data_IF_716069874936
#
_entry.id   IF_716069874936
#
_cell.length_a   1.000
_cell.length_b   1.000
_cell.length_c   1.000
_cell.angle_alpha   90.00
_cell.angle_beta   90.00
_cell.angle_gamma   90.00
#
_symmetry.space_group_name_H-M   'P 1'
#
loop_
_entity.id
_entity.type
_entity.pdbx_description
1 polymer ?
#
# COMPACT_ATOMS: atom_id res chain seq x y z
N UNK A 1 -15.54 4.54 25.40
CA UNK A 1 -15.58 4.10 23.80
C UNK A 1 -14.67 3.33 23.46
N UNK A 2 -14.31 1.93 23.49
CA UNK A 2 -13.39 1.06 22.77
C UNK A 2 -13.48 1.54 20.85
N UNK A 3 -12.19 2.24 21.07
CA UNK A 3 -11.61 2.76 19.79
C UNK A 3 -10.52 1.61 19.15
N UNK A 4 -10.30 1.41 18.06
CA UNK A 4 -8.75 0.51 17.25
C UNK A 4 -8.16 1.82 16.84
N UNK A 5 -6.80 1.46 17.15
CA UNK A 5 -6.08 2.85 16.74
C UNK A 5 -5.02 1.86 15.63
N UNK A 6 -5.29 2.56 14.56
CA UNK A 6 -4.03 1.58 13.19
C UNK A 6 -2.88 2.81 13.17
N UNK A 7 -2.36 3.92 13.82
CA UNK A 7 -1.16 4.15 13.34
C UNK A 7 -0.30 4.59 14.69
N UNK A 8 1.08 4.90 13.92
CA UNK A 8 2.46 4.48 15.54
C UNK A 8 2.20 5.77 16.78
N UNK A 9 2.04 6.81 16.28
CA UNK A 9 1.77 8.08 17.43
C UNK A 9 0.42 7.17 18.62
N UNK A 10 0.74 6.40 19.37
CA UNK A 10 -0.38 6.28 20.36
C UNK A 10 -1.24 7.04 21.04
N UNK A 11 0.07 8.36 21.02
CA UNK A 11 -0.52 9.45 22.07
C UNK A 11 -0.32 10.69 21.88
N UNK A 12 -1.36 11.57 21.55
CA UNK A 12 -1.98 12.86 21.10
C UNK A 12 -3.00 13.58 21.13
N UNK A 13 -3.01 14.86 21.34
CA UNK A 13 -3.74 15.78 22.21
C UNK A 13 -3.94 16.83 21.37
N UNK A 14 -5.54 17.16 20.92
CA UNK A 14 -5.66 18.53 20.29
C UNK A 14 -6.91 18.91 20.55
N UNK A 15 -7.42 20.11 19.68
CA UNK A 15 -8.49 20.20 19.60
C UNK A 15 -9.43 19.88 18.20
N UNK A 16 -10.82 19.16 18.78
CA UNK A 16 -11.35 18.30 17.91
C UNK A 16 -12.51 19.38 16.78
N UNK A 17 -12.21 18.82 15.58
CA UNK A 17 -12.64 19.02 14.77
C UNK A 17 -13.55 18.18 13.58
N UNK A 18 -14.75 18.73 13.68
CA UNK A 18 -15.79 17.26 12.71
C UNK A 18 -16.04 18.41 11.45
N UNK A 19 -15.54 17.37 10.86
CA UNK A 19 -16.10 17.45 8.58
C UNK A 19 -17.33 16.45 8.12
N UNK A 20 -17.92 17.46 7.99
CA UNK A 20 -19.23 16.93 7.13
C UNK A 20 -19.57 17.00 5.67
N UNK A 21 -19.07 17.82 5.15
CA UNK A 21 -18.65 18.26 4.43
C UNK A 21 -16.67 18.53 3.80
N UNK A 22 -16.23 17.93 2.09
CA UNK A 22 -15.12 18.15 1.98
C UNK A 22 -14.66 19.68 2.53
N UNK A 23 -15.39 20.59 1.78
CA UNK A 23 -15.15 22.27 1.91
C UNK A 23 -14.67 22.51 2.87
N UNK A 24 -15.45 21.75 4.48
CA UNK A 24 -15.18 22.36 5.84
C UNK A 24 -13.48 21.83 5.37
N UNK A 25 -12.43 21.18 4.88
CA UNK A 25 -11.48 21.14 5.27
C UNK A 25 -10.55 22.45 5.16
N UNK A 26 -10.70 23.32 4.74
CA UNK A 26 -9.95 24.64 4.70
C UNK A 26 -10.04 25.24 6.07
N UNK A 27 -11.06 24.51 6.93
CA UNK A 27 -11.25 25.14 8.03
C UNK A 27 -10.19 24.47 8.96
N UNK A 28 -9.42 23.48 8.94
CA UNK A 28 -8.97 22.76 9.53
C UNK A 28 -7.69 23.59 10.32
N UNK A 29 -7.67 23.67 11.72
CA UNK A 29 -5.99 24.47 12.10
C UNK A 29 -5.04 23.21 12.58
N UNK A 30 -3.54 23.58 12.31
CA UNK A 30 -2.31 23.10 13.03
C UNK A 30 -2.91 22.35 14.21
N UNK A 31 -2.53 20.97 14.38
CA UNK A 31 -2.61 20.44 15.84
C UNK A 31 -4.21 20.31 16.59
N UNK A 32 -4.98 19.75 15.18
CA UNK A 32 -6.71 19.64 15.52
C UNK A 32 -6.65 18.02 15.44
N UNK A 33 -7.66 17.45 15.92
CA UNK A 33 -7.82 16.05 15.83
C UNK A 33 -9.06 16.18 15.34
N UNK A 34 -9.23 15.34 13.69
CA UNK A 34 -9.89 15.38 13.47
C UNK A 34 -10.97 14.41 12.74
N UNK A 35 -12.03 14.81 13.66
CA UNK A 35 -13.69 13.83 13.24
C UNK A 35 -14.25 13.94 11.75
N UNK A 36 -14.22 12.71 10.94
CA UNK A 36 -14.45 12.83 9.41
C UNK A 36 -16.35 11.94 10.01
N UNK A 37 -17.10 12.54 8.95
CA UNK A 37 -18.13 11.71 8.72
C UNK A 37 -18.66 12.00 7.59
N UNK A 38 -17.93 11.43 6.93
CA UNK A 38 -18.12 11.44 4.85
C UNK A 38 -18.09 9.85 5.11
N UNK A 39 -19.19 9.86 3.54
CA UNK A 39 -19.08 8.52 2.92
C UNK A 39 -17.99 8.24 2.19
N UNK A 40 -18.07 6.62 1.68
CA UNK A 40 -17.15 6.39 0.48
C UNK A 40 -15.48 6.34 1.14
N UNK A 41 -14.65 6.44 0.28
CA UNK A 41 -13.58 6.55 0.19
C UNK A 41 -12.68 7.87 1.22
N UNK A 42 -12.18 7.76 2.12
CA UNK A 42 -11.89 8.95 2.75
C UNK A 42 -9.73 9.32 2.69
N UNK A 43 -9.35 8.27 1.49
CA UNK A 43 -8.30 9.28 0.73
C UNK A 43 -7.83 10.26 0.94
N UNK A 44 -8.29 11.35 0.16
CA UNK A 44 -8.59 12.30 -0.09
C UNK A 44 -8.77 13.62 0.67
N UNK A 45 -9.92 13.14 1.48
CA UNK A 45 -9.93 13.97 2.74
C UNK A 45 -8.99 14.11 3.80
N UNK A 46 -8.54 12.77 3.87
CA UNK A 46 -7.28 12.35 4.98
C UNK A 46 -6.07 13.21 4.72
N UNK A 47 -5.53 13.22 3.21
CA UNK A 47 -3.85 13.97 2.83
C UNK A 47 -4.35 15.23 2.66
N UNK A 48 -5.55 16.29 2.38
CA UNK A 48 -5.83 17.37 2.70
C UNK A 48 -5.66 17.83 3.99
N UNK A 49 -6.36 16.80 5.10
CA UNK A 49 -6.76 17.35 6.25
C UNK A 49 -4.79 17.55 6.99
N UNK A 50 -4.40 16.11 6.62
CA UNK A 50 -3.15 16.37 7.07
C UNK A 50 -1.48 17.48 6.37
N UNK A 51 -2.15 17.87 5.46
CA UNK A 51 -1.42 18.87 4.74
C UNK A 51 -1.90 20.45 5.36
N UNK A 52 -3.33 20.14 6.18
CA UNK A 52 -3.64 21.64 6.99
C UNK A 52 -3.17 21.48 8.34
N UNK A 53 -2.43 20.37 8.76
CA UNK A 53 -1.69 20.33 10.22
C UNK A 53 -2.31 19.04 10.75
N UNK A 54 -3.31 18.31 10.98
CA UNK A 54 -4.38 17.31 11.54
C UNK A 54 -3.05 16.80 11.82
N UNK A 55 -3.65 15.83 13.29
CA UNK A 55 -2.81 15.65 14.34
C UNK A 55 -2.95 13.78 14.31
N UNK A 56 -4.14 13.96 13.98
CA UNK A 56 -5.03 12.42 14.46
C UNK A 56 -6.36 12.59 13.17
N UNK A 57 -6.67 11.57 12.95
CA UNK A 57 -8.13 11.16 12.34
C UNK A 57 -9.01 10.00 13.20
N UNK A 58 -10.38 10.51 13.13
CA UNK A 58 -11.19 9.41 13.84
C UNK A 58 -12.44 9.61 12.49
N UNK A 59 -12.94 8.26 12.51
CA UNK A 59 -13.82 7.94 10.93
C UNK A 59 -14.47 6.21 11.84
N UNK A 60 -16.16 6.82 11.29
CA UNK A 60 -16.43 5.19 11.15
C UNK A 60 -16.60 4.24 9.55
N UNK A 61 -15.37 4.01 9.89
CA UNK A 61 -15.38 3.26 8.20
C UNK A 61 -14.61 2.23 8.80
N UNK A 62 -14.49 1.32 7.72
CA UNK A 62 -13.54 -0.04 7.66
C UNK A 62 -12.00 0.27 7.63
N UNK A 63 -11.69 -1.12 8.34
CA UNK A 63 -9.89 -0.59 8.29
C UNK A 63 -9.19 -0.67 6.97
N UNK A 64 -9.79 -1.36 6.18
CA UNK A 64 -9.39 -1.42 4.76
C UNK A 64 -9.60 0.44 3.99
N UNK A 65 -10.31 1.20 4.83
CA UNK A 65 -10.56 2.20 3.72
C UNK A 65 -9.04 3.11 3.31
N UNK A 66 -9.17 3.60 2.53
CA UNK A 66 -7.64 4.22 2.40
C UNK A 66 -7.24 5.52 2.73
N UNK A 67 -8.42 6.18 3.61
CA UNK A 67 -7.78 7.20 4.36
C UNK A 67 -7.36 6.51 5.97
N UNK A 68 -7.39 5.29 6.01
CA UNK A 68 -6.86 4.67 7.47
C UNK A 68 -5.25 4.42 6.77
N UNK A 69 -5.09 3.83 5.46
CA UNK A 69 -3.66 3.31 5.46
C UNK A 69 -2.70 4.29 5.04
N UNK A 70 -3.73 5.85 4.23
CA UNK A 70 -2.85 6.76 4.44
C UNK A 70 -2.41 7.40 5.62
N UNK A 71 -3.68 7.68 6.44
CA UNK A 71 -2.76 7.81 7.65
C UNK A 71 -1.77 7.13 8.48
N UNK A 72 -1.90 6.01 8.41
CA UNK A 72 -0.66 4.80 9.04
C UNK A 72 0.26 5.05 8.55
N UNK A 73 0.47 5.38 7.05
CA UNK A 73 1.65 5.55 6.66
C UNK A 73 2.82 6.70 6.45
N UNK A 74 1.23 7.71 6.92
CA UNK A 74 2.15 8.75 7.27
C UNK A 74 2.69 8.83 8.70
N UNK A 75 1.92 7.84 9.18
CA UNK A 75 2.64 7.78 10.89
C UNK A 75 1.72 8.82 11.30
N UNK A 76 0.44 8.85 11.51
CA UNK A 76 -0.97 9.65 12.16
C UNK A 76 -1.75 8.54 12.70
N UNK A 77 -2.21 8.87 13.76
CA UNK A 77 -3.35 8.09 14.37
C UNK A 77 -4.24 7.81 13.71
N UNK A 78 -5.15 7.00 13.35
CA UNK A 78 -6.41 6.84 12.85
C UNK A 78 -7.22 6.06 13.43
N UNK A 79 -8.14 6.39 14.34
CA UNK A 79 -8.98 6.11 15.36
C UNK A 79 -10.71 4.81 14.41
N UNK A 80 -11.15 4.04 14.35
CA UNK A 80 -12.13 3.53 14.10
C UNK A 80 -13.52 3.80 14.71
N UNK A 81 -14.33 3.58 15.00
CA UNK A 81 -15.31 3.28 15.94
C UNK A 81 -16.33 4.64 15.69
N UNK A 82 -17.44 4.63 16.41
CA UNK A 82 -18.70 5.76 16.60
C UNK A 82 -18.23 7.11 17.21
N UNK A 83 -18.64 8.15 17.10
CA UNK A 83 -18.27 9.71 17.20
C UNK A 83 -19.36 10.80 18.08
N UNK A 84 -21.05 9.82 18.12
CA UNK A 84 -21.84 10.39 18.70
C UNK A 84 -21.50 11.40 19.92
N UNK A 85 -20.62 11.38 20.81
CA UNK A 85 -20.63 11.92 22.11
C UNK A 85 -19.22 12.47 22.10
N UNK A 86 -18.77 12.90 21.02
CA UNK A 86 -17.53 13.73 20.92
C UNK A 86 -17.85 15.19 20.55
N UNK A 87 -17.76 16.40 21.27
CA UNK A 87 -18.05 17.94 21.27
C UNK A 87 -17.04 18.21 20.24
N UNK A 88 -17.07 19.11 18.67
CA UNK A 88 -16.61 20.03 18.07
C UNK A 88 -15.95 21.14 19.12
N UNK A 89 -14.91 21.50 18.39
CA UNK A 89 -13.92 22.58 19.11
C UNK A 89 -13.52 22.47 20.71
N UNK A 90 -13.85 21.47 21.07
CA UNK A 90 -13.15 20.83 22.62
C UNK A 90 -11.53 20.06 22.39
N UNK A 91 -11.30 19.95 23.43
CA UNK A 91 -9.72 19.36 23.72
C UNK A 91 -10.31 17.74 23.46
N UNK A 92 -9.34 16.83 23.47
CA UNK A 92 -9.96 15.80 23.32
C UNK A 92 -8.14 15.42 24.01
N UNK A 93 -7.57 14.13 24.60
CA UNK A 93 -6.66 13.67 24.04
C UNK A 93 -6.91 11.69 23.68
N UNK A 94 -6.03 11.42 22.56
CA UNK A 94 -6.20 9.96 22.20
C UNK A 94 -4.93 9.32 22.86
N UNK A 95 -5.40 8.51 24.07
CA UNK A 95 -3.94 7.69 24.72
C UNK A 95 -3.94 6.45 24.72
N UNK A 96 -3.78 5.34 24.27
CA UNK A 96 -3.76 3.83 24.49
C UNK A 96 -4.85 3.46 23.82
N UNK A 97 -5.09 3.61 22.77
CA UNK A 97 -6.61 3.29 22.27
C UNK A 97 -7.53 4.15 22.79
N UNK A 98 -7.68 4.64 23.27
CA UNK A 98 -8.87 5.82 24.13
C UNK A 98 -9.14 6.79 23.85
N UNK A 99 -10.04 7.77 24.01
CA UNK A 99 -10.31 9.18 23.97
C UNK A 99 -10.45 9.32 25.65
N UNK A 100 -9.63 10.88 26.08
CA UNK A 100 -9.87 11.44 27.13
C UNK A 100 -10.31 12.96 26.83
N UNK A 101 -11.56 13.34 27.65
CA UNK A 101 -11.55 14.30 27.53
C UNK A 101 -10.58 15.29 28.21
N UNK A 102 -9.89 16.92 27.85
CA UNK A 102 -9.79 17.18 28.14
C UNK A 102 -8.06 17.48 27.14
N UNK A 103 -7.27 18.28 27.63
CA UNK A 103 -5.72 18.35 27.69
C UNK A 103 -4.63 17.53 28.83
N UNK A 104 -4.50 16.14 28.38
CA UNK A 104 -3.71 15.30 28.77
C UNK A 104 -2.22 15.20 28.87
N UNK A 105 -0.77 15.05 29.61
CA UNK A 105 -0.03 14.79 29.38
C UNK A 105 0.63 13.78 28.60
N UNK A 106 0.78 14.34 27.28
CA UNK A 106 1.54 12.82 26.35
C UNK A 106 2.99 12.63 26.72
N UNK A 107 2.64 11.48 27.33
CA UNK A 107 4.16 10.61 27.68
C UNK A 107 4.69 10.46 26.40
N UNK A 108 5.70 11.65 26.20
CA UNK A 108 6.94 11.10 25.23
C UNK A 108 7.33 10.27 24.79
N UNK A 109 7.28 9.22 23.81
CA UNK A 109 7.94 7.86 24.30
C UNK A 109 9.28 8.13 23.54
N UNK A 110 9.91 7.78 25.12
CA UNK A 110 11.78 7.83 25.61
C UNK A 110 12.22 7.24 24.35
N UNK A 111 11.95 6.66 22.94
CA UNK A 111 12.19 6.00 21.86
C UNK A 111 12.27 6.89 20.63
N UNK A 112 12.69 7.80 20.68
CA UNK A 112 13.10 8.93 19.21
C UNK A 112 14.24 8.74 18.96
N UNK A 113 15.62 8.76 19.97
CA UNK A 113 16.70 8.01 20.74
C UNK A 113 17.30 6.68 20.68
N UNK A 114 16.08 5.96 20.08
CA UNK A 114 16.88 4.78 20.22
C UNK A 114 17.67 4.23 18.90
N UNK A 115 18.67 3.29 19.00
CA UNK A 115 19.90 2.89 17.94
C UNK A 115 18.85 1.83 17.24
N UNK A 116 19.24 2.34 15.73
CA UNK A 116 18.31 1.25 14.97
C UNK A 116 19.01 -0.38 15.51
N UNK A 117 17.84 -1.42 15.70
CA UNK A 117 18.13 -2.85 15.29
C UNK A 117 19.60 -3.39 14.44
N UNK A 118 20.05 -3.98 15.29
CA UNK A 118 21.07 -4.83 14.46
C UNK A 118 20.56 -5.24 13.02
N UNK A 119 21.54 -5.53 11.96
CA UNK A 119 21.42 -5.80 10.55
C UNK A 119 20.83 -7.13 11.06
N UNK A 120 20.29 -8.04 10.11
CA UNK A 120 19.38 -9.09 9.62
C UNK A 120 19.99 -9.59 8.17
N UNK A 121 19.66 -11.12 8.35
CA UNK A 121 20.35 -11.90 7.09
C UNK A 121 19.04 -12.08 6.47
N UNK A 122 17.43 -11.54 6.85
CA UNK A 122 16.34 -11.42 5.73
C UNK A 122 16.37 -9.95 5.52
N UNK A 123 15.99 -9.61 4.47
CA UNK A 123 15.84 -8.10 4.12
C UNK A 123 14.74 -7.18 4.11
N UNK A 124 14.65 -6.19 5.30
CA UNK A 124 13.40 -5.14 5.87
C UNK A 124 13.55 -4.04 4.40
N UNK A 125 12.50 -4.44 4.01
CA UNK A 125 11.99 -3.69 2.80
C UNK A 125 10.59 -2.28 3.71
N UNK A 126 10.13 -1.07 2.89
CA UNK A 126 8.99 -0.34 3.34
C UNK A 126 7.83 -0.68 2.22
N UNK A 127 6.82 -0.19 2.51
CA UNK A 127 5.61 -0.07 1.83
C UNK A 127 5.82 1.24 1.28
N UNK A 128 6.05 1.79 -0.09
CA UNK A 128 5.85 3.70 -0.02
C UNK A 128 4.22 4.04 -1.03
N UNK A 129 3.31 4.31 -0.79
CA UNK A 129 2.41 4.72 -1.53
C UNK A 129 2.42 6.40 -1.49
N UNK A 130 2.91 7.28 -0.59
CA UNK A 130 3.43 8.37 -0.62
C UNK A 130 4.81 8.76 -0.44
N UNK A 131 5.65 8.54 -1.46
CA UNK A 131 7.16 8.86 -1.19
C UNK A 131 7.11 10.54 -0.57
N UNK A 132 6.93 11.24 -1.58
CA UNK A 132 7.39 12.73 -1.50
C UNK A 132 6.75 12.95 0.40
N UNK A 133 5.60 12.41 0.40
CA UNK A 133 5.38 12.98 1.94
C UNK A 133 6.21 12.41 2.84
N UNK A 134 6.58 10.84 2.72
CA UNK A 134 7.30 10.17 4.25
C UNK A 134 8.49 11.08 4.03
N UNK A 135 9.36 11.25 2.38
CA UNK A 135 10.49 12.22 2.79
C UNK A 135 10.54 13.20 3.53
N UNK A 136 9.17 14.32 3.35
CA UNK A 136 9.46 15.35 3.81
C UNK A 136 9.09 15.08 5.74
N UNK A 137 8.55 13.78 5.92
CA UNK A 137 7.98 13.95 7.43
C UNK A 137 9.14 12.93 8.13
N UNK A 138 9.84 12.08 7.19
CA UNK A 138 10.30 11.23 7.65
C UNK A 138 11.47 10.21 7.03
N UNK A 139 12.41 11.31 6.71
CA UNK A 139 13.72 10.83 5.48
C UNK A 139 14.82 10.45 6.41
N UNK A 140 14.78 9.75 7.22
CA UNK A 140 15.49 9.06 8.24
C UNK A 140 15.40 7.59 8.64
N UNK A 141 14.11 7.03 7.58
CA UNK A 141 13.83 6.10 7.44
C UNK A 141 14.80 4.94 6.53
N UNK A 142 14.67 6.56 5.17
CA UNK A 142 15.31 5.72 3.73
C UNK A 142 17.01 5.20 4.51
N UNK A 143 17.45 5.68 5.38
CA UNK A 143 18.46 4.89 5.94
C UNK A 143 18.58 3.97 6.56
N UNK A 144 17.30 3.31 7.18
CA UNK A 144 16.55 2.20 8.20
C UNK A 144 16.30 1.22 7.42
N UNK A 145 16.50 1.15 6.12
CA UNK A 145 15.94 0.12 5.54
C UNK A 145 16.71 -0.70 4.22
N UNK A 146 16.22 -1.97 3.78
CA UNK A 146 16.95 -2.45 3.04
C UNK A 146 16.78 -2.60 1.50
N UNK A 147 15.36 -1.67 1.31
CA UNK A 147 14.76 -1.71 -0.21
C UNK A 147 13.52 -0.56 0.42
N UNK A 148 12.82 -0.58 -1.08
CA UNK A 148 11.37 -0.47 -1.11
C UNK A 148 10.68 -2.08 -1.81
N UNK A 149 9.39 -2.51 -1.26
CA UNK A 149 8.80 -3.93 -1.41
C UNK A 149 7.88 -3.98 -2.28
N UNK A 150 6.94 -2.76 -1.64
CA UNK A 150 5.53 -2.77 -1.83
C UNK A 150 5.49 -0.83 -2.67
N UNK A 151 5.70 -0.24 -2.82
CA UNK A 151 5.52 0.72 -3.52
C UNK A 151 3.97 0.85 -4.73
N UNK A 152 3.50 1.84 -4.36
CA UNK A 152 1.86 1.50 -4.69
C UNK A 152 1.63 2.84 -5.46
N UNK A 153 1.39 2.59 -7.45
CA UNK A 153 1.48 3.48 -7.86
C UNK A 153 -0.23 4.44 -7.53
N UNK A 154 -1.36 3.36 -7.57
CA UNK A 154 -2.79 4.04 -7.23
C UNK A 154 -2.67 5.17 -6.35
N UNK A 155 -2.22 5.20 -4.85
CA UNK A 155 -1.73 5.96 -4.40
C UNK A 155 -1.03 7.56 -4.91
N UNK A 156 0.04 7.06 -5.48
CA UNK A 156 0.95 8.34 -6.41
C UNK A 156 -0.05 8.88 -7.28
N UNK A 157 -0.82 8.54 -7.73
CA UNK A 157 -1.74 8.41 -9.31
C UNK A 157 -3.04 8.99 -9.01
N UNK A 158 -3.18 9.08 -7.45
CA UNK A 158 -4.51 9.63 -6.87
C UNK A 158 -4.18 11.14 -6.32
N UNK A 159 -2.64 11.03 -5.61
CA UNK A 159 -2.21 12.27 -5.13
C UNK A 159 -2.03 13.54 -6.59
N UNK A 160 -1.74 13.22 -7.69
CA UNK A 160 -1.32 13.87 -8.56
C UNK A 160 -2.46 14.16 -9.59
N UNK A 161 -3.50 13.22 -9.73
CA UNK A 161 -4.64 13.59 -10.55
C UNK A 161 -6.22 14.58 -9.69
N UNK A 162 -5.40 14.08 -8.30
CA UNK A 162 -6.31 15.21 -7.42
C UNK A 162 -8.00 14.27 -7.71
N UNK A 163 -8.88 15.20 -7.29
CA UNK A 163 -10.21 14.46 -7.76
C UNK A 163 -10.98 14.31 -8.77
N UNK A 164 -9.81 14.59 -9.85
CA UNK A 164 -10.23 13.74 -11.17
C UNK A 164 -10.46 12.40 -12.08
N UNK A 165 -11.20 12.08 -12.85
CA UNK A 165 -11.04 10.64 -12.88
C UNK A 165 -9.75 10.61 -13.86
N UNK A 166 -9.14 9.55 -13.71
CA UNK A 166 -7.95 9.23 -14.45
C UNK A 166 -8.24 9.32 -16.44
N UNK A 167 -9.11 9.18 -17.08
CA UNK A 167 -9.09 9.05 -17.89
C UNK A 167 -9.45 10.60 -18.58
N UNK A 168 -10.69 11.64 -17.03
CA UNK A 168 -10.96 12.93 -17.42
C UNK A 168 -9.34 14.08 -17.41
N UNK A 169 -8.47 13.54 -16.89
CA UNK A 169 -7.45 13.91 -16.62
C UNK A 169 -6.56 13.74 -17.53
N UNK A 170 -6.21 12.85 -18.52
CA UNK A 170 -5.68 12.70 -18.99
C UNK A 170 -6.56 13.22 -20.72
N UNK A 171 -7.59 13.37 -20.55
CA UNK A 171 -8.50 14.54 -22.06
C UNK A 171 -7.61 16.10 -21.29
N UNK A 172 -7.94 16.02 -20.19
CA UNK A 172 -7.64 17.47 -19.52
C UNK A 172 -6.17 18.05 -19.85
N UNK A 173 -5.28 17.19 -19.73
CA UNK A 173 -4.15 17.93 -19.37
C UNK A 173 -2.96 17.42 -19.90
N UNK A 174 -3.47 15.91 -20.83
CA UNK A 174 -2.44 14.60 -21.73
C UNK A 174 -1.77 13.82 -20.54
N UNK A 175 -1.11 13.53 -21.69
CA UNK A 175 -0.39 11.49 -21.13
C UNK A 175 1.29 12.12 -20.54
N UNK A 176 1.71 13.58 -21.18
CA UNK A 176 3.33 13.61 -20.80
C UNK A 176 3.44 14.30 -19.55
N UNK A 177 2.01 15.20 -19.27
CA UNK A 177 2.03 15.67 -17.65
C UNK A 177 1.98 14.83 -16.60
N UNK A 178 0.98 13.75 -16.74
CA UNK A 178 0.94 12.26 -15.65
C UNK A 178 2.54 11.71 -15.77
N UNK A 179 3.13 11.19 -16.83
CA UNK A 179 4.17 10.51 -16.51
C UNK A 179 5.21 11.45 -15.81
N UNK A 180 5.22 12.71 -16.38
CA UNK A 180 6.37 13.38 -15.57
C UNK A 180 6.29 13.74 -14.20
N UNK A 181 5.16 13.77 -13.77
CA UNK A 181 4.35 13.77 -12.43
C UNK A 181 4.83 12.74 -11.42
N UNK A 182 4.09 11.49 -12.45
CA UNK A 182 4.65 10.61 -11.65
C UNK A 182 6.24 9.54 -11.23
N UNK A 183 6.87 10.01 -12.60
CA UNK A 183 8.31 10.10 -12.46
C UNK A 183 9.02 10.95 -11.22
N UNK A 184 8.62 12.05 -11.08
CA UNK A 184 8.80 13.14 -10.00
C UNK A 184 8.39 12.73 -8.50
N UNK A 185 7.53 11.88 -8.63
CA UNK A 185 7.14 11.42 -7.21
C UNK A 185 8.20 10.01 -6.79
N UNK A 186 8.62 9.27 -7.49
CA UNK A 186 9.55 8.41 -7.51
C UNK A 186 10.83 8.77 -7.51
N UNK A 187 11.49 9.89 -8.09
CA UNK A 187 12.94 9.99 -8.49
C UNK A 187 13.23 10.78 -6.95
N UNK A 188 12.78 11.28 -6.52
CA UNK A 188 13.16 12.46 -4.77
C UNK A 188 13.24 11.30 -4.08
N UNK A 189 12.85 9.61 -4.19
CA UNK A 189 13.07 8.92 -3.34
C UNK A 189 14.13 7.89 -3.22
N UNK A 190 14.16 7.28 -4.97
CA UNK A 190 15.02 6.64 -5.77
C UNK A 190 16.78 6.66 -5.31
N UNK A 191 17.37 8.04 -5.17
CA UNK A 191 18.89 8.16 -5.00
C UNK A 191 19.16 7.75 -3.81
N UNK A 192 17.94 7.83 -2.48
CA UNK A 192 18.33 6.81 -1.35
C UNK A 192 18.65 5.40 -1.15
N UNK A 193 18.15 4.68 -2.77
CA UNK A 193 18.41 2.98 -2.72
C UNK A 193 19.56 2.94 -3.60
N UNK A 194 20.18 3.46 -4.01
CA UNK A 194 21.75 3.13 -4.45
C UNK A 194 22.23 2.10 -4.39
N UNK A 195 21.89 0.71 -4.81
CA UNK A 195 22.46 -0.48 -4.60
C UNK A 195 21.57 -1.64 -4.03
N UNK A 196 20.31 -0.71 -3.02
CA UNK A 196 19.07 -1.27 -2.82
C UNK A 196 17.76 -2.17 -3.84
N UNK A 197 17.15 -2.76 -3.67
CA UNK A 197 16.17 -3.00 -4.41
C UNK A 197 14.53 -1.59 -4.06
N UNK A 198 13.80 -1.66 -5.72
CA UNK A 198 12.83 -0.60 -5.37
C UNK A 198 11.42 -1.39 -6.39
N UNK A 199 10.83 -1.79 -5.59
CA UNK A 199 9.71 -3.06 -6.41
C UNK A 199 8.70 -1.63 -6.21
N UNK A 200 8.24 -1.48 -7.36
CA UNK A 200 6.79 -1.07 -7.38
C UNK A 200 5.27 -1.92 -8.36
N UNK A 201 4.21 -1.57 -7.55
CA UNK A 201 3.34 -2.49 -7.90
C UNK A 201 2.53 -1.81 -8.80
N UNK A 202 1.68 -1.69 -10.23
CA UNK A 202 0.99 -0.97 -11.40
C UNK A 202 0.16 -0.96 -10.39
N UNK A 203 -1.14 0.20 -10.63
CA UNK A 203 -2.25 0.24 -10.11
C UNK A 203 -2.96 -0.34 -9.64
N UNK A 204 -4.09 -0.19 -8.95
CA UNK A 204 -5.12 -1.38 -8.31
C UNK A 204 -6.58 -0.58 -8.21
N UNK A 205 -6.53 0.40 -9.10
CA UNK A 205 -7.78 1.16 -8.37
C UNK A 205 -8.74 0.42 -8.95
N UNK A 206 -9.91 0.31 -7.70
CA UNK A 206 -11.00 -0.60 -7.96
C UNK A 206 -12.24 0.56 -8.84
N UNK A 207 -13.33 0.00 -9.45
CA UNK A 207 -14.32 0.96 -9.94
C UNK A 207 -15.25 1.50 -8.72
N UNK A 208 -15.51 1.08 -7.57
CA UNK A 208 -15.75 1.62 -6.66
C UNK A 208 -15.46 2.83 -5.76
N UNK A 209 -14.04 2.94 -6.13
CA UNK A 209 -13.17 4.40 -5.74
C UNK A 209 -13.15 5.64 -7.02
N UNK A 210 -13.20 4.83 -8.13
CA UNK A 210 -12.85 5.52 -9.52
C UNK A 210 -14.47 6.16 -9.59
N UNK A 211 -15.70 5.89 -9.10
CA UNK A 211 -16.70 6.09 -10.00
C UNK A 211 -16.96 7.70 -8.63
N UNK A 212 -16.29 7.19 -7.68
CA UNK A 212 -16.47 8.65 -6.31
C UNK A 212 -15.89 9.80 -7.22
N UNK A 213 -14.63 9.90 -7.76
CA UNK A 213 -14.11 10.64 -8.74
C UNK A 213 -14.94 11.56 -9.22
N UNK A 214 -14.24 13.20 -9.45
CA UNK A 214 -15.14 14.21 -10.93
C UNK A 214 -15.19 13.12 -11.94
N UNK A 215 -16.15 13.20 -12.69
CA UNK A 215 -16.00 12.60 -14.10
C UNK A 215 -16.05 11.07 -13.41
N UNK A 216 -16.03 10.32 -12.75
CA UNK A 216 -16.02 8.66 -12.10
C UNK A 216 -17.22 7.82 -12.90
N UNK A 217 -18.47 8.34 -12.64
CA UNK A 217 -20.04 8.24 -13.14
C UNK A 217 -19.67 8.00 -14.43
N UNK A 218 -18.68 9.02 -15.22
CA UNK A 218 -18.97 8.80 -16.78
C UNK A 218 -18.16 7.74 -17.30
N UNK A 219 -17.21 7.19 -16.78
CA UNK A 219 -16.19 6.38 -17.08
C UNK A 219 -16.60 4.77 -16.50
N UNK A 220 -17.33 5.01 -15.02
CA UNK A 220 -17.32 3.61 -14.57
C UNK A 220 -19.04 3.44 -14.68
N UNK A 221 -19.66 2.83 -15.67
CA UNK A 221 -20.78 2.34 -15.57
C UNK A 221 -21.00 1.06 -15.24
N UNK A 222 -20.15 0.46 -14.35
CA UNK A 222 -20.84 -0.69 -13.93
C UNK A 222 -19.80 -1.28 -12.31
N UNK A 223 -20.63 -0.95 -11.11
CA UNK A 223 -19.68 -1.08 -10.12
C UNK A 223 -20.20 -2.11 -9.46
N UNK A 224 -19.31 -3.35 -9.93
CA UNK A 224 -18.87 -4.69 -9.10
C UNK A 224 -19.06 -4.43 -7.72
N UNK A 225 -18.64 -5.79 -7.56
CA UNK A 225 -18.05 -6.05 -5.73
C UNK A 225 -16.83 -5.71 -5.60
N UNK A 226 -15.99 -4.84 -4.52
CA UNK A 226 -14.84 -4.35 -4.87
C UNK A 226 -13.59 -5.13 -4.75
N UNK A 227 -14.16 -6.35 -4.09
CA UNK A 227 -13.03 -7.29 -3.81
C UNK A 227 -12.75 -8.19 -5.09
N UNK A 228 -13.49 -8.23 -5.81
CA UNK A 228 -13.61 -8.90 -7.38
C UNK A 228 -14.06 -8.23 -8.51
N UNK A 229 -13.63 -6.97 -8.44
CA UNK A 229 -13.81 -6.25 -9.37
C UNK A 229 -13.18 -5.63 -10.77
N UNK A 230 -13.56 -5.00 -11.71
CA UNK A 230 -12.54 -4.95 -12.45
C UNK A 230 -11.37 -4.06 -12.49
N UNK A 231 -10.66 -4.25 -12.13
CA UNK A 231 -9.16 -3.97 -11.40
C UNK A 231 -7.85 -4.52 -11.73
N UNK A 232 -6.56 -3.67 -11.29
CA UNK A 232 -5.45 -4.44 -11.82
C UNK A 232 -5.02 -5.01 -12.70
N UNK A 233 -4.67 -6.29 -13.02
CA UNK A 233 -3.88 -6.40 -14.06
C UNK A 233 -5.40 -6.70 -15.32
N UNK A 234 -6.37 -6.83 -14.89
CA UNK A 234 -7.60 -7.55 -15.83
C UNK A 234 -8.13 -5.89 -16.24
N UNK A 235 -8.09 -5.04 -15.43
CA UNK A 235 -8.42 -4.10 -15.88
C UNK A 235 -7.33 -3.35 -17.10
N UNK A 236 -5.96 -3.59 -16.84
CA UNK A 236 -4.56 -3.37 -17.42
C UNK A 236 -4.49 -4.22 -18.60
N UNK A 237 -4.97 -4.95 -19.00
CA UNK A 237 -4.59 -5.60 -20.33
C UNK A 237 -5.88 -5.36 -21.32
N UNK A 238 -7.23 -5.12 -20.61
CA UNK A 238 -8.64 -4.84 -21.73
C UNK A 238 -8.33 -4.09 -22.81
N UNK A 239 -8.73 -4.14 -23.60
CA UNK A 239 -8.83 -4.08 -25.30
C UNK A 239 -9.44 -2.27 -24.75
N UNK A 240 -10.17 -2.39 -24.07
CA UNK A 240 -11.02 -1.28 -24.18
C UNK A 240 -10.74 0.07 -23.06
N UNK A 241 -9.61 -0.66 -22.47
CA UNK A 241 -8.93 0.62 -21.46
C UNK A 241 -7.08 0.69 -21.95
N UNK A 242 -6.81 -0.50 -22.96
CA UNK A 242 -5.86 -0.12 -23.91
C UNK A 242 -5.60 0.83 -24.62
N UNK A 243 -7.40 0.98 -25.12
CA UNK A 243 -7.41 1.88 -26.32
C UNK A 243 -8.53 3.01 -25.94
N UNK A 244 -8.57 3.56 -24.57
CA UNK A 244 -9.32 4.30 -23.62
C UNK A 244 -10.91 4.37 -23.82
N UNK A 245 -11.46 3.37 -24.50
CA UNK A 245 -12.55 2.70 -24.99
C UNK A 245 -13.41 3.77 -26.05
N UNK A 246 -13.26 4.49 -26.86
CA UNK A 246 -14.14 5.25 -28.25
C UNK A 246 -14.35 6.64 -27.79
N UNK A 247 -13.45 7.11 -26.77
CA UNK A 247 -13.95 8.54 -26.71
C UNK A 247 -12.78 9.00 -27.52
N UNK A 248 -13.44 9.50 -28.45
CA UNK A 248 -12.55 10.19 -29.77
C UNK A 248 -11.57 9.37 -29.86
N UNK A 249 -11.26 8.51 -31.37
CA UNK A 249 -10.16 8.19 -32.16
C UNK A 249 -9.38 9.38 -31.83
N UNK A 250 -8.13 9.50 -31.39
CA UNK A 250 -6.64 10.82 -30.80
C UNK A 250 -6.66 11.00 -29.88
N UNK A 251 -7.05 10.87 -28.96
CA UNK A 251 -6.30 11.27 -27.61
C UNK A 251 -4.97 10.64 -27.31
N UNK A 252 -4.70 9.09 -27.96
CA UNK A 252 -2.88 9.12 -27.64
C UNK A 252 -2.39 7.69 -28.28
N UNK A 253 -0.69 7.66 -28.32
CA UNK A 253 -0.33 6.45 -28.95
C UNK A 253 -0.12 5.28 -28.16
N UNK A 254 -0.53 5.48 -26.84
CA UNK A 254 0.19 4.82 -25.36
C UNK A 254 -1.78 4.29 -24.69
N UNK A 255 -1.35 2.65 -24.03
CA UNK A 255 -2.94 3.01 -23.27
C UNK A 255 -2.23 3.49 -21.49
N UNK A 256 -3.27 3.32 -20.58
CA UNK A 256 -2.84 3.47 -19.18
C UNK A 256 -1.87 3.15 -18.69
N UNK A 257 -1.45 2.05 -18.83
CA UNK A 257 -0.51 1.11 -18.27
C UNK A 257 0.73 1.16 -19.04
N UNK A 258 1.11 1.86 -20.10
CA UNK A 258 2.07 2.48 -20.61
C UNK A 258 2.46 3.22 -20.04
N UNK A 259 1.91 4.39 -19.75
CA UNK A 259 2.19 5.62 -19.39
C UNK A 259 2.66 5.56 -18.06
N UNK A 260 1.98 4.18 -16.98
CA UNK A 260 3.14 3.98 -15.93
C UNK A 260 4.43 3.31 -16.17
N UNK A 261 4.40 2.13 -17.44
CA UNK A 261 6.05 2.07 -17.48
C UNK A 261 6.87 2.90 -18.14
N UNK A 262 6.41 3.71 -19.12
CA UNK A 262 7.39 4.62 -19.04
C UNK A 262 7.87 5.63 -17.91
N UNK A 263 7.03 5.81 -16.95
CA UNK A 263 7.46 6.47 -16.15
C UNK A 263 8.70 5.46 -15.42
N UNK A 264 9.21 4.26 -14.86
CA UNK A 264 9.66 3.31 -14.45
C UNK A 264 10.31 3.34 -15.47
N UNK A 265 10.41 3.35 -16.36
CA UNK A 265 11.53 3.11 -17.85
C UNK A 265 12.90 4.46 -17.46
N UNK A 266 11.92 5.35 -17.50
CA UNK A 266 12.82 6.85 -17.41
C UNK A 266 13.25 6.81 -15.63
N UNK A 267 12.76 6.32 -15.05
CA UNK A 267 13.07 6.16 -13.77
C UNK A 267 14.61 5.13 -13.59
N UNK A 268 14.37 4.07 -13.96
CA UNK A 268 15.29 2.99 -14.05
C UNK A 268 16.89 3.32 -14.95
N UNK A 269 16.96 4.25 -15.66
CA UNK A 269 17.43 4.83 -16.83
C UNK A 269 18.23 5.67 -16.08
N UNK A 270 17.55 6.97 -15.18
CA UNK A 270 18.03 7.86 -14.60
C UNK A 270 18.70 7.48 -12.96
N UNK A 271 18.26 6.12 -12.68
CA UNK A 271 19.08 5.93 -11.53
C UNK A 271 19.18 4.54 -11.75
N UNK A 272 20.44 4.35 -12.23
CA UNK A 272 21.27 2.74 -13.02
C UNK A 272 21.72 1.89 -11.95
N UNK A 273 21.93 2.56 -10.99
CA UNK A 273 22.16 1.78 -9.67
C UNK A 273 21.24 1.34 -8.96
N UNK A 274 20.01 1.76 -9.14
CA UNK A 274 19.33 1.06 -8.17
C UNK A 274 18.36 0.08 -9.01
N UNK A 275 17.78 -0.63 -8.12
CA UNK A 275 17.64 -2.33 -8.63
C UNK A 275 15.87 -2.09 -8.82
N UNK A 276 15.53 -1.45 -9.48
CA UNK A 276 14.17 -1.32 -9.75
C UNK A 276 13.56 -3.02 -10.18
N UNK A 277 12.39 -3.08 -9.58
CA UNK A 277 11.00 -4.08 -10.23
C UNK A 277 10.06 -3.06 -10.40
N UNK A 278 9.19 -4.31 -11.16
CA UNK A 278 7.81 -3.65 -11.32
C UNK A 278 6.66 -4.96 -11.35
N UNK A 279 5.48 -5.22 -10.46
CA UNK A 279 5.04 -6.29 -10.52
C UNK A 279 3.44 -5.81 -10.33
N UNK A 280 2.07 -6.66 -11.45
CA UNK A 280 0.99 -6.44 -11.21
C UNK A 280 0.08 -7.27 -10.50
N UNK A 281 -0.81 -6.30 -9.65
CA UNK A 281 -2.24 -6.77 -8.73
C UNK A 281 -3.03 -7.43 -9.22
N UNK A 282 -3.80 -8.49 -8.84
CA UNK A 282 -4.97 -8.98 -9.10
C UNK A 282 -4.59 -10.23 -10.33
N UNK A 283 -3.77 -10.87 -10.13
CA UNK A 283 -3.28 -12.53 -11.02
C UNK A 283 -4.05 -13.29 -10.77
N UNK A 284 -4.66 -13.87 -11.74
CA UNK A 284 -5.73 -14.84 -12.19
C UNK A 284 -4.80 -16.47 -12.95
N UNK A 285 -4.05 -15.75 -14.09
CA UNK A 285 -3.58 -16.80 -14.80
C UNK A 285 -2.18 -16.01 -15.43
N UNK A 286 -1.41 -17.61 -15.84
CA UNK A 286 -0.22 -16.82 -16.33
C UNK A 286 -0.53 -15.98 -18.08
N UNK A 287 -1.17 -16.88 -18.62
CA UNK A 287 -2.07 -16.22 -20.05
C UNK A 287 -2.01 -14.76 -20.24
N UNK A 288 -2.41 -13.72 -19.29
CA UNK A 288 -3.19 -12.55 -18.90
C UNK A 288 -1.84 -12.22 -18.18
N UNK A 289 -0.79 -12.64 -17.16
CA UNK A 289 0.41 -12.26 -17.38
C UNK A 289 1.34 -11.83 -18.05
N UNK A 290 1.34 -13.12 -18.95
CA UNK A 290 2.36 -12.64 -20.45
C UNK A 290 1.46 -11.46 -21.62
N UNK A 291 0.34 -11.24 -21.36
CA UNK A 291 -0.16 -10.10 -22.19
C UNK A 291 0.53 -9.20 -21.41
N UNK A 292 0.25 -8.65 -20.04
CA UNK A 292 0.89 -7.76 -19.20
C UNK A 292 2.58 -7.52 -19.74
N UNK A 293 3.13 -8.25 -19.11
CA UNK A 293 4.80 -8.39 -20.11
C UNK A 293 4.96 -8.25 -21.26
N UNK A 294 4.58 -8.44 -22.42
CA UNK A 294 4.16 -8.47 -24.04
C UNK A 294 4.11 -6.22 -23.63
N UNK A 295 3.13 -5.86 -22.92
CA UNK A 295 2.96 -4.68 -23.14
C UNK A 295 4.25 -3.95 -22.12
N UNK A 296 4.74 -4.18 -21.25
CA UNK A 296 5.56 -3.98 -20.16
C UNK A 296 7.05 -3.65 -21.38
N UNK A 297 7.30 -4.78 -22.14
CA UNK A 297 8.54 -4.76 -23.13
C UNK A 297 8.28 -4.08 -23.91
N UNK A 298 7.55 -3.45 -24.32
CA UNK A 298 6.95 -2.07 -25.27
C UNK A 298 7.76 -1.06 -24.81
N UNK A 299 7.59 -0.57 -23.71
CA UNK A 299 7.65 0.37 -23.10
C UNK A 299 9.06 0.58 -21.91
N UNK A 300 9.42 -0.49 -21.37
CA UNK A 300 9.88 -0.84 -20.61
C UNK A 300 11.45 -1.38 -20.99
N UNK A 301 12.98 -0.68 -21.10
CA UNK A 301 13.99 -0.98 -22.12
C UNK A 301 15.08 -1.69 -21.17
N UNK A 302 15.08 -1.11 -20.07
CA UNK A 302 15.83 -0.46 -18.70
C UNK A 302 15.74 -2.66 -18.36
N UNK A 303 17.14 -2.90 -17.82
CA UNK A 303 17.10 -3.69 -17.34
C UNK A 303 16.32 -3.51 -15.85
N UNK A 304 15.32 -4.52 -15.49
CA UNK A 304 14.29 -4.44 -14.15
C UNK A 304 13.65 -6.05 -13.92
N UNK A 305 13.99 -6.01 -12.76
CA UNK A 305 12.94 -6.94 -12.04
C UNK A 305 11.58 -7.41 -12.35
N UNK A 306 11.08 -8.35 -12.64
CA UNK A 306 9.60 -8.32 -12.91
C UNK A 306 8.89 -9.36 -12.00
N UNK A 307 7.78 -9.11 -11.78
CA UNK A 307 7.09 -9.79 -10.20
C UNK A 307 5.81 -9.87 -10.34
N UNK A 308 5.25 -10.72 -9.47
CA UNK A 308 3.53 -10.93 -9.57
C UNK A 308 3.07 -10.74 -7.70
N UNK A 309 2.13 -10.12 -7.81
CA UNK A 309 1.36 -10.09 -6.06
C UNK A 309 0.21 -11.37 -6.20
N UNK A 310 1.09 -11.97 -5.20
CA UNK A 310 0.36 -13.24 -4.81
C UNK A 310 -0.90 -12.91 -3.57
N UNK A 311 -2.24 -12.72 -4.28
CA UNK A 311 -3.53 -12.13 -3.85
C UNK A 311 -4.71 -12.99 -4.43
N UNK A 312 -4.50 -13.51 -5.22
CA UNK A 312 -5.56 -14.51 -5.91
C UNK A 312 -5.56 -16.03 -5.15
N UNK A 313 -6.07 -16.29 -4.99
CA UNK A 313 -6.21 -18.34 -4.60
C UNK A 313 -5.52 -19.29 -5.44
N UNK A 314 -6.23 -18.78 -6.75
CA UNK A 314 -5.64 -19.29 -8.48
C UNK A 314 -3.87 -18.82 -8.22
N UNK A 315 -3.50 -18.38 -7.93
CA UNK A 315 -1.66 -17.93 -7.40
C UNK A 315 -1.27 -18.56 -6.22
N UNK A 316 -1.74 -19.46 -5.85
CA UNK A 316 -1.37 -20.00 -4.65
C UNK A 316 -1.07 -21.40 -4.85
N UNK A 317 0.06 -22.54 -4.07
CA UNK A 317 0.36 -22.96 -4.19
C UNK A 317 0.74 -24.02 -5.55
N UNK A 318 0.42 -24.91 -5.72
CA UNK A 318 0.64 -25.45 -7.04
C UNK A 318 0.16 -24.60 -8.21
N UNK A 319 -0.64 -23.44 -8.32
CA UNK A 319 -1.49 -22.66 -9.31
C UNK A 319 -0.15 -21.73 -9.45
N UNK A 320 1.20 -21.34 -8.74
CA UNK A 320 1.92 -20.54 -9.44
C UNK A 320 3.03 -21.70 -10.16
N UNK A 321 2.96 -22.71 -10.53
CA UNK A 321 4.01 -23.59 -11.32
C UNK A 321 4.14 -23.32 -12.80
N UNK A 322 2.90 -22.70 -13.78
CA UNK A 322 3.05 -21.95 -15.09
C UNK A 322 3.71 -21.07 -14.58
N UNK A 323 4.10 -20.39 -14.01
CA UNK A 323 4.86 -18.57 -13.71
C UNK A 323 6.08 -19.22 -13.02
N UNK A 324 6.34 -19.96 -12.39
CA UNK A 324 7.94 -20.70 -12.51
C UNK A 324 8.59 -21.62 -13.37
N UNK A 325 7.56 -21.84 -14.47
CA UNK A 325 8.20 -22.58 -15.83
C UNK A 325 7.95 -21.98 -16.98
N UNK A 326 7.32 -20.24 -16.64
CA UNK A 326 7.51 -19.62 -17.51
C UNK A 326 9.46 -18.72 -17.91
N UNK A 327 9.64 -18.31 -16.61
CA UNK A 327 10.73 -17.70 -16.05
C UNK A 327 10.20 -16.44 -16.77
N UNK A 328 9.40 -15.67 -16.49
CA UNK A 328 8.98 -14.64 -16.54
C UNK A 328 9.04 -13.62 -15.82
N UNK A 329 9.32 -13.99 -14.49
CA UNK A 329 9.53 -13.21 -12.65
C UNK A 329 10.52 -13.55 -12.33
N UNK A 330 11.29 -12.88 -11.86
CA UNK A 330 12.17 -12.75 -10.94
C UNK A 330 11.35 -12.74 -8.47
N UNK A 331 10.34 -12.29 -9.04
CA UNK A 331 10.03 -12.68 -7.42
C UNK A 331 8.35 -11.73 -7.74
N UNK A 332 8.13 -12.77 -6.16
CA UNK A 332 6.69 -12.88 -5.76
C UNK A 332 6.21 -11.96 -4.69
N UNK A 333 5.47 -11.42 -4.38
CA UNK A 333 4.91 -10.54 -3.05
C UNK A 333 3.50 -11.21 -2.54
N UNK A 334 3.25 -11.24 -1.23
CA UNK A 334 2.06 -11.71 -0.85
C UNK A 334 1.19 -10.81 -0.12
N UNK A 335 0.03 -10.77 -1.36
CA UNK A 335 -0.84 -9.51 -0.70
C UNK A 335 -1.72 -10.34 0.29
N UNK A 336 -1.48 -10.57 1.26
CA UNK A 336 -2.39 -11.71 2.31
C UNK A 336 -3.58 -10.89 2.51
N UNK A 337 -3.79 -9.62 2.40
CA UNK A 337 -4.96 -9.06 2.69
C UNK A 337 -6.24 -9.08 2.10
N UNK A 338 -5.86 -9.54 0.59
CA UNK A 338 -7.27 -10.12 -0.36
C UNK A 338 -6.71 -11.27 -0.45
N UNK A 339 -5.85 -11.85 -0.42
CA UNK A 339 -5.62 -13.99 -0.71
C UNK A 339 -6.35 -14.18 0.79
N UNK A 340 -6.64 -13.38 2.14
CA UNK A 340 -7.05 -13.82 3.02
C UNK A 340 -8.77 -14.01 2.49
N UNK A 341 -9.31 -12.65 2.31
CA UNK A 341 -10.53 -12.48 1.74
C UNK A 341 -11.22 -13.20 0.64
N UNK A 342 -10.26 -13.56 -0.45
CA UNK A 342 -10.65 -14.38 -1.49
C UNK A 342 -10.71 -15.85 -1.03
N UNK A 343 -9.85 -16.57 -0.24
CA UNK A 343 -9.44 -17.78 0.10
C UNK A 343 -10.69 -17.95 1.61
N UNK A 344 -11.12 -17.39 2.09
CA UNK A 344 -12.04 -17.39 3.20
C UNK A 344 -13.73 -17.12 2.80
N UNK A 345 -13.68 -16.51 1.42
CA UNK A 345 -15.18 -15.97 0.86
C UNK A 345 -15.53 -14.98 1.81
N UNK A 346 -14.79 -13.78 2.24
CA UNK A 346 -15.66 -13.29 2.81
C UNK A 346 -14.63 -11.38 2.47
N UNK A 347 -16.15 -10.29 2.49
CA UNK A 347 -15.89 -9.06 2.46
C UNK A 347 -15.53 -8.65 3.18
N UNK A 348 -14.73 -7.92 3.66
CA UNK A 348 -14.36 -7.42 4.74
C UNK A 348 -14.58 -5.96 5.24
N UNK A 349 -15.02 -5.23 4.18
CA UNK A 349 -15.98 -4.43 4.62
C UNK A 349 -17.34 -4.33 5.01
N UNK A 350 -18.34 -5.46 4.76
CA UNK A 350 -19.25 -6.09 6.20
C UNK A 350 -18.98 -5.90 7.45
N UNK A 351 -19.04 -5.35 8.53
CA UNK A 351 -18.15 -5.74 9.63
C UNK A 351 -18.92 -6.72 10.15
N UNK A 352 -20.10 -7.18 10.26
CA UNK A 352 -20.49 -8.84 10.70
C UNK A 352 -19.91 -10.15 10.42
N UNK A 353 -18.91 -9.90 9.02
CA UNK A 353 -17.81 -10.79 8.57
C UNK A 353 -16.68 -10.48 9.10
N UNK A 354 -16.35 -9.36 9.99
CA UNK A 354 -14.87 -8.95 10.33
C UNK A 354 -14.40 -10.30 11.26
N UNK A 355 -15.23 -10.46 11.96
CA UNK A 355 -14.60 -11.79 13.06
C UNK A 355 -13.91 -12.97 12.76
N UNK A 356 -14.29 -13.27 11.06
CA UNK A 356 -14.49 -14.44 10.71
C UNK A 356 -12.82 -14.18 9.35
N UNK A 357 -12.48 -12.84 9.23
CA UNK A 357 -11.06 -12.87 8.94
C UNK A 357 -9.81 -12.87 9.42
N UNK A 358 -9.28 -13.75 9.22
CA UNK A 358 -7.69 -14.38 9.60
C UNK A 358 -6.77 -14.39 9.13
N UNK A 359 -6.07 -14.08 8.97
CA UNK A 359 -4.30 -14.47 8.01
C UNK A 359 -4.15 -15.53 8.59
N UNK A 360 -4.19 -15.72 9.63
CA UNK A 360 -4.03 -17.07 10.25
C UNK A 360 -4.81 -18.66 10.17
N UNK A 361 -5.56 -18.44 9.41
CA UNK A 361 -5.90 -19.32 8.92
C UNK A 361 -5.42 -20.75 8.55
N UNK A 362 -5.46 -21.63 8.58
CA UNK A 362 -4.46 -23.09 8.13
C UNK A 362 -4.68 -23.05 6.93
N UNK A 363 -5.82 -22.91 5.69
CA UNK A 363 -5.45 -22.83 4.32
C UNK A 363 -4.99 -21.99 4.01
N UNK A 364 -5.09 -20.44 4.30
CA UNK A 364 -4.38 -19.52 4.18
C UNK A 364 -2.71 -19.53 4.67
N UNK A 365 -2.54 -20.13 5.69
CA UNK A 365 -1.11 -20.55 6.05
C UNK A 365 -0.52 -21.63 4.69
N UNK A 366 -1.23 -22.48 4.73
CA UNK A 366 -0.86 -23.49 4.30
C UNK A 366 -0.81 -22.87 2.74
N UNK A 367 -1.26 -22.31 2.00
CA UNK A 367 -1.29 -21.37 0.89
C UNK A 367 0.16 -20.85 0.81
N UNK A 368 0.12 -19.52 1.68
CA UNK A 368 1.64 -19.35 1.64
C UNK A 368 2.90 -20.32 1.92
N UNK A 369 2.85 -21.38 3.19
CA UNK A 369 3.91 -22.15 3.31
C UNK A 369 4.50 -22.78 1.54
N UNK A 370 3.10 -23.31 1.19
CA UNK A 370 3.63 -24.35 -0.46
C UNK A 370 4.17 -22.87 -1.39
N UNK A 371 3.41 -21.95 -1.35
CA UNK A 371 4.36 -21.45 -2.63
C UNK A 371 5.45 -20.57 -2.11
N UNK A 372 6.23 -20.77 -0.69
CA UNK A 372 7.39 -20.11 -0.41
C UNK A 372 8.58 -21.43 -0.88
N UNK A 373 8.07 -22.51 -0.58
CA UNK A 373 8.72 -23.92 -0.85
C UNK A 373 8.65 -23.87 -2.01
N UNK A 374 7.92 -23.61 -3.65
CA UNK A 374 7.77 -23.67 -4.89
C UNK A 374 9.16 -23.07 -5.53
N UNK A 375 8.70 -21.20 -5.07
CA UNK A 375 9.90 -20.53 -5.17
C UNK A 375 11.25 -20.59 -4.98
N UNK A 376 11.35 -20.81 -3.65
CA UNK A 376 12.59 -20.92 -2.65
C UNK A 376 13.08 -22.07 -3.83
N UNK A 377 12.58 -23.40 -4.09
CA UNK A 377 13.37 -24.60 -5.17
C UNK A 377 13.80 -23.77 -6.38
N UNK A 378 13.02 -23.08 -6.99
CA UNK A 378 12.78 -21.98 -8.10
C UNK A 378 14.04 -20.89 -8.58
N UNK A 379 14.57 -20.29 -7.00
CA UNK A 379 15.35 -19.14 -6.90
C UNK A 379 14.45 -18.05 -6.98
N UNK A 380 13.19 -18.12 -7.13
CA UNK A 380 12.40 -16.76 -6.91
C UNK A 380 12.38 -16.12 -5.91
N UNK A 381 12.29 -14.70 -5.63
CA UNK A 381 12.34 -14.07 -4.37
C UNK A 381 10.94 -14.06 -3.86
N UNK A 382 10.50 -14.53 -2.75
CA UNK A 382 9.76 -14.16 -1.78
C UNK A 382 9.48 -12.76 -0.74
N UNK A 383 8.76 -11.90 -0.79
CA UNK A 383 8.39 -10.53 0.24
C UNK A 383 6.67 -10.99 0.51
N UNK A 384 6.44 -10.54 1.45
CA UNK A 384 5.30 -9.67 2.45
C UNK A 384 5.16 -8.87 2.74
N UNK A 385 4.06 -7.61 1.97
CA UNK A 385 3.55 -6.79 2.26
C UNK A 385 2.87 -6.05 3.14
N UNK A 386 2.50 -5.19 3.15
CA UNK A 386 0.66 -4.78 3.73
C UNK A 386 1.04 -5.32 5.45
N UNK A 387 0.00 -5.06 6.63
CA UNK A 387 0.34 -5.06 7.91
C UNK A 387 0.24 -6.31 8.13
N UNK A 388 0.65 -7.46 7.78
CA UNK A 388 0.89 -8.70 8.20
C UNK A 388 2.33 -8.82 8.28
N UNK A 389 3.32 -8.27 7.46
CA UNK A 389 4.33 -8.29 7.44
C UNK A 389 5.10 -7.44 8.64
N UNK A 390 3.88 -6.83 9.85
CA UNK A 390 4.63 -6.00 11.26
C UNK A 390 3.19 -7.42 12.29
N UNK A 391 2.61 -8.23 11.94
CA UNK A 391 2.66 -9.29 12.86
C UNK A 391 3.23 -9.97 13.54
N UNK A 392 3.77 -9.81 15.10
CA UNK A 392 4.89 -10.77 14.85
C UNK A 392 5.03 -12.72 15.43
N UNK A 393 3.45 -12.93 15.51
CA UNK A 393 2.87 -14.54 15.14
C UNK A 393 3.28 -14.66 13.46
N UNK A 394 2.81 -13.55 12.48
CA UNK A 394 2.99 -14.30 11.36
C UNK A 394 4.51 -13.92 10.49
N UNK A 395 5.24 -13.17 11.37
CA UNK A 395 6.42 -12.88 10.77
C UNK A 395 7.56 -14.14 11.59
N UNK A 396 6.55 -14.91 12.54
CA UNK A 396 7.50 -16.08 13.12
C UNK A 396 7.18 -17.09 11.92
N UNK A 397 6.34 -17.13 11.41
CA UNK A 397 5.54 -18.38 10.91
C UNK A 397 6.38 -18.10 9.53
N UNK A 398 6.26 -17.56 8.73
CA UNK A 398 6.83 -16.99 7.82
C UNK A 398 8.45 -17.10 7.21
N UNK A 399 9.17 -16.48 8.76
CA UNK A 399 10.48 -16.80 8.86
C UNK A 399 10.89 -18.27 8.93
N UNK A 400 10.20 -18.73 9.21
CA UNK A 400 10.54 -20.66 9.21
C UNK A 400 9.97 -21.44 8.48
N UNK A 401 9.01 -20.89 7.59
CA UNK A 401 8.73 -21.01 6.01
C UNK A 401 9.56 -20.59 5.40
N UNK A 402 10.73 -19.30 5.37
CA UNK A 402 11.77 -19.30 4.41
C UNK A 402 11.78 -18.22 3.46
N UNK A 403 10.54 -17.00 4.15
CA UNK A 403 9.98 -15.63 3.44
C UNK A 403 11.74 -14.82 3.64
N UNK A 404 12.13 -14.59 2.29
CA UNK A 404 12.98 -13.79 1.80
C UNK A 404 12.79 -12.55 2.49
N UNK A 405 12.24 -10.91 2.41
CA UNK A 405 12.02 -10.08 2.58
C UNK A 405 10.64 -10.15 3.40
N UNK A 406 10.55 -8.95 4.35
CA UNK A 406 9.43 -8.00 5.02
C UNK A 406 9.35 -6.66 4.75
N UNK A 407 8.20 -6.46 4.32
CA UNK A 407 7.62 -4.62 3.72
C UNK A 407 6.79 -4.49 4.46
N UNK A 408 7.46 -3.66 5.37
CA UNK A 408 6.85 -3.06 6.76
C UNK A 408 6.41 -1.76 6.37
N UNK A 409 5.23 -1.40 6.71
CA UNK A 409 5.28 0.15 6.93
C UNK A 409 6.32 1.40 7.29
N UNK A 410 5.91 2.42 6.63
CA UNK A 410 7.29 3.26 6.89
C UNK A 410 7.10 4.31 8.04
N UNK A 411 7.53 3.51 8.85
CA UNK A 411 7.30 4.46 10.12
C UNK A 411 8.51 3.57 11.29
N UNK A 412 9.32 4.56 11.64
CA UNK A 412 10.49 3.70 12.40
C UNK A 412 10.30 3.26 13.88
N UNK A 413 9.03 3.03 14.41
CA UNK A 413 9.43 2.21 15.14
C UNK A 413 8.81 0.75 14.62
N UNK A 414 7.65 0.15 14.08
CA UNK A 414 7.30 -0.98 13.17
C UNK A 414 9.07 -0.89 12.43
N UNK A 415 9.68 -0.43 11.93
CA UNK A 415 10.87 -0.68 11.16
C UNK A 415 11.92 -1.33 12.32
N UNK A 416 12.26 -1.03 13.75
CA UNK A 416 12.88 -1.06 14.86
C UNK A 416 12.33 -2.68 15.29
N UNK A 417 10.70 -2.40 15.31
CA UNK A 417 10.80 -3.53 16.33
C UNK A 417 10.34 -5.27 15.45
N UNK A 418 10.39 -4.96 14.32
CA UNK A 418 10.61 -6.04 13.30
C UNK A 418 11.78 -6.45 13.33
N UNK A 419 12.85 -5.84 12.79
CA UNK A 419 14.01 -5.88 12.69
C UNK A 419 14.40 -6.47 14.11
N UNK A 420 14.28 -6.05 15.57
CA UNK A 420 14.50 -6.61 16.92
C UNK A 420 14.41 -7.63 16.36
N UNK A 421 12.57 -8.23 15.87
CA UNK A 421 12.09 -9.59 16.22
C UNK A 421 12.85 -10.11 15.37
N UNK A 422 13.07 -9.92 14.11
CA UNK A 422 13.81 -11.01 13.46
C UNK A 422 15.34 -11.77 13.50
N UNK A 423 16.05 -10.19 14.21
CA UNK A 423 17.31 -10.70 14.79
C UNK A 423 17.34 -11.65 15.82
N UNK A 424 16.59 -11.25 16.60
CA UNK A 424 15.95 -12.49 18.20
C UNK A 424 16.16 -13.77 17.13
N UNK A 425 15.03 -14.30 16.47
CA UNK A 425 15.18 -15.34 15.73
C UNK A 425 15.60 -15.73 14.73
N UNK A 426 16.94 -15.06 14.25
CA UNK A 426 18.07 -15.78 13.69
C UNK A 426 18.80 -16.30 14.64
N UNK A 427 19.19 -15.48 16.08
CA UNK A 427 20.41 -16.07 16.79
C UNK A 427 19.69 -17.12 17.27
N UNK A 428 17.86 -17.42 17.64
CA UNK A 428 17.43 -18.74 18.30
C UNK A 428 17.54 -19.79 17.69
N UNK A 429 17.75 -20.06 16.16
CA UNK A 429 17.86 -21.17 15.04
C UNK A 429 19.72 -21.45 15.27
N UNK A 430 20.19 -20.08 15.37
CA UNK A 430 21.69 -20.90 15.30
C UNK A 430 22.30 -21.74 17.02
N UNK A 431 21.33 -20.91 17.92
CA UNK A 431 21.49 -21.91 19.21
C UNK A 431 21.21 -23.18 19.57
N UNK A 432 19.46 -23.39 18.13
CA UNK A 432 18.58 -25.05 18.17
C UNK A 432 19.71 -25.43 17.31
N UNK A 433 20.55 -25.16 16.45
CA UNK A 433 21.32 -26.26 15.72
C UNK A 433 22.70 -26.53 16.10
N UNK A 434 22.64 -25.99 17.68
CA UNK A 434 24.02 -26.27 18.24
C UNK A 434 23.84 -27.18 19.26
#
# INVERSE_FOLDING_TARGET
MHLINYGCREDVAGKLRTIKLLKQINQILPGEIIVLKLSGDLLIPVLQAIDRGAVAFIADCGKTNHGVIAAKELGLPFYIGNQNDLRNGYYYSLLENQIHPGKMPIKTSKNANRRLAPATNKNLFINLGFPKRVLKHNPQLFSAVDGVGFARLEFCIAEIIGRLHPVEYLRRFGEEKLLIEIYKEFAKVADKFSGKRFWIRTDDFSPAQLVQLEAGKKYESHIGNELVSFRGISRSIHPDWQNLGNLEKKLTGVSWIGIQFKALNILARDFPKVKFGVFAPMVHDVSEYKVWRKIADKFIKQPIDYGVMVEVPALTGKGITPFIKSKLIDFMIFGTNDLTALTLGIDRSDNRLAYLFNEENPVVLNSLYETIAICKKAKVLTAIGGAAASRPSLIKKLFTAGIDIFSVNPDRETINQTRQFIYKLERGKKNAKN
#
